data_IF_034575520322
#
_entry.id   IF_034575520322
#
_cell.length_a   1.000
_cell.length_b   1.000
_cell.length_c   1.000
_cell.angle_alpha   90.00
_cell.angle_beta   90.00
_cell.angle_gamma   90.00
#
_symmetry.space_group_name_H-M   'P 1'
#
loop_
_entity.id
_entity.type
_entity.pdbx_description
1 polymer ?
#
# COMPACT_ATOMS: atom_id res chain seq x y z
N UNK A 1 23.29 -5.91 4.03
CA UNK A 1 22.37 -5.50 3.16
C UNK A 1 22.10 -4.09 2.77
N UNK A 2 22.73 -3.33 1.90
CA UNK A 2 22.55 -2.14 1.62
C UNK A 2 21.05 -1.50 1.12
N UNK A 3 20.92 -0.19 1.95
CA UNK A 3 19.88 0.46 2.04
C UNK A 3 19.56 0.67 0.30
N UNK A 4 18.46 -0.09 -0.15
CA UNK A 4 18.25 0.26 -1.99
C UNK A 4 16.91 1.12 -2.59
N UNK A 5 16.52 2.00 -0.88
CA UNK A 5 15.52 3.36 -1.22
C UNK A 5 16.04 3.91 -2.36
N UNK A 6 15.42 4.09 -3.40
CA UNK A 6 15.75 5.53 -4.58
C UNK A 6 14.87 7.14 -4.08
N UNK A 7 13.93 6.68 -2.90
CA UNK A 7 12.83 8.09 -2.68
C UNK A 7 13.30 8.01 -1.25
N UNK A 8 13.19 9.35 -0.59
CA UNK A 8 12.84 9.15 1.15
C UNK A 8 11.35 8.87 1.28
N UNK A 9 11.72 8.39 2.19
CA UNK A 9 10.12 7.86 2.91
C UNK A 9 9.60 8.98 3.95
N UNK A 10 8.42 9.95 3.78
CA UNK A 10 7.69 10.67 4.72
C UNK A 10 6.62 9.75 5.38
N UNK A 11 6.92 10.04 7.01
CA UNK A 11 5.69 9.31 7.35
C UNK A 11 4.27 10.03 7.04
N UNK A 12 3.35 9.31 7.13
CA UNK A 12 2.08 10.10 6.37
C UNK A 12 0.73 8.80 6.77
N UNK A 13 0.01 9.64 7.70
CA UNK A 13 -1.26 8.51 8.06
C UNK A 13 -2.49 9.10 7.53
N UNK A 14 -2.75 8.39 6.01
CA UNK A 14 -3.92 8.56 5.48
C UNK A 14 -4.79 7.24 5.35
N UNK A 15 -5.84 6.99 5.78
CA UNK A 15 -6.80 5.86 5.49
C UNK A 15 -6.37 5.56 3.63
N UNK A 16 -6.78 4.14 3.55
CA UNK A 16 -6.68 4.28 2.01
C UNK A 16 -7.28 2.55 2.26
N UNK A 17 -8.46 2.61 1.31
CA UNK A 17 -9.36 1.16 0.72
C UNK A 17 -8.08 0.40 0.05
N UNK A 18 -7.70 -0.72 0.31
CA UNK A 18 -7.30 -1.79 -0.78
C UNK A 18 -7.92 -2.94 -1.31
N UNK A 19 -7.73 -3.12 -2.45
CA UNK A 19 -8.63 -4.55 -3.16
C UNK A 19 -8.14 -6.04 -3.16
N UNK A 20 -7.80 -7.00 -3.05
CA UNK A 20 -7.35 -7.90 -3.57
C UNK A 20 -8.60 -8.83 -4.01
N UNK A 21 -7.84 -9.89 -4.78
CA UNK A 21 -9.15 -11.07 -4.85
C UNK A 21 -9.02 -12.18 -3.95
N UNK A 22 -7.93 -12.07 -3.14
CA UNK A 22 -8.45 -13.09 -1.81
C UNK A 22 -8.84 -12.70 -0.75
N UNK A 23 -9.34 -11.32 -0.74
CA UNK A 23 -9.66 -10.98 0.61
C UNK A 23 -11.10 -9.63 0.54
N UNK A 24 -11.07 -9.76 -0.79
CA UNK A 24 -12.16 -8.29 -1.34
C UNK A 24 -11.51 -7.36 -0.91
N UNK A 25 -12.09 -5.96 -0.03
CA UNK A 25 -11.70 -4.85 0.00
C UNK A 25 -11.33 -4.94 1.94
N UNK A 26 -10.38 -4.09 2.10
CA UNK A 26 -9.87 -3.67 3.30
C UNK A 26 -9.64 -2.35 3.23
N UNK A 27 -9.89 -1.81 4.91
CA UNK A 27 -9.68 -0.07 4.98
C UNK A 27 -8.34 -0.16 5.76
N UNK A 28 -7.35 -0.20 5.61
CA UNK A 28 -5.72 0.67 6.25
C UNK A 28 -5.48 1.36 6.75
N UNK A 29 -4.19 1.66 6.80
CA UNK A 29 -3.71 3.13 7.03
C UNK A 29 -2.19 3.66 6.47
N UNK A 30 -1.86 4.27 5.93
CA UNK A 30 -0.14 4.43 5.93
C UNK A 30 -0.08 4.58 7.16
N UNK A 31 1.41 3.78 6.67
CA UNK A 31 2.82 4.24 7.92
C UNK A 31 3.30 5.66 7.33
N UNK A 32 4.03 5.20 6.10
CA UNK A 32 4.73 6.10 5.43
C UNK A 32 4.85 5.92 3.83
N UNK A 33 5.32 6.53 2.84
CA UNK A 33 4.94 7.31 1.88
C UNK A 33 6.15 7.94 1.15
N UNK A 34 6.24 7.45 -0.36
CA UNK A 34 7.87 7.98 -0.91
C UNK A 34 6.95 8.23 -2.60
N UNK A 35 7.68 8.71 -3.44
CA UNK A 35 7.55 8.50 -4.76
C UNK A 35 6.98 7.68 -5.34
N UNK A 36 8.07 6.72 -4.87
CA UNK A 36 7.81 5.14 -5.75
C UNK A 36 6.72 4.10 -4.79
N UNK A 37 6.33 4.12 -3.94
CA UNK A 37 5.49 3.53 -3.34
C UNK A 37 4.95 4.22 -1.43
N UNK A 38 4.08 2.76 -0.69
CA UNK A 38 3.79 3.38 0.46
C UNK A 38 3.58 1.99 1.06
N UNK A 39 3.69 2.34 2.50
CA UNK A 39 3.62 1.31 3.45
C UNK A 39 1.93 1.29 3.88
N UNK A 40 1.29 0.32 3.96
CA UNK A 40 -0.08 -0.08 4.62
C UNK A 40 0.10 -0.85 5.79
N UNK A 41 -0.46 -0.01 6.70
CA UNK A 41 -0.74 -0.89 8.09
C UNK A 41 -1.92 -1.55 7.71
N UNK A 42 -2.50 -3.16 7.87
CA UNK A 42 -3.49 -3.90 8.20
C UNK A 42 -3.05 -5.59 8.19
N UNK A 43 -3.51 -5.81 8.99
CA UNK A 43 -2.79 -7.29 9.55
C UNK A 43 -4.06 -8.15 8.48
N UNK A 44 -4.05 -8.16 7.68
CA UNK A 44 -4.62 -9.33 6.28
C UNK A 44 -3.37 -8.83 5.20
N UNK A 45 -3.33 -7.51 5.16
CA UNK A 45 -2.16 -6.72 3.84
C UNK A 45 -0.95 -7.77 4.44
N UNK A 46 -0.57 -8.50 5.61
CA UNK A 46 0.65 -9.23 5.91
C UNK A 46 0.22 -10.39 5.51
N UNK A 47 -0.31 -11.04 5.31
CA UNK A 47 -0.67 -12.70 4.22
C UNK A 47 -0.59 -12.59 3.08
N UNK A 48 -0.50 -11.37 1.98
CA UNK A 48 0.40 -11.49 0.96
C UNK A 48 0.94 -11.84 0.60
N UNK A 49 1.41 -11.82 -0.77
CA UNK A 49 3.21 -12.73 -1.03
C UNK A 49 3.53 -11.62 -2.31
N UNK A 50 4.64 -11.48 -2.12
CA UNK A 50 5.81 -10.47 -2.95
C UNK A 50 5.48 -10.74 -4.39
N UNK A 51 5.32 -9.83 -4.92
CA UNK A 51 4.92 -9.78 -6.71
C UNK A 51 3.09 -9.68 -6.51
N UNK A 52 2.60 -10.00 -5.37
CA UNK A 52 0.86 -9.54 -5.86
C UNK A 52 0.48 -8.59 -6.31
N UNK A 53 -0.15 -8.14 -7.16
CA UNK A 53 -1.06 -6.70 -7.33
C UNK A 53 -2.43 -6.38 -6.79
N UNK A 54 -2.53 -5.05 -5.98
CA UNK A 54 -3.19 -4.96 -5.66
C UNK A 54 -3.74 -3.56 -5.99
N UNK A 55 -4.93 -2.66 -6.03
CA UNK A 55 -5.68 -1.57 -5.68
C UNK A 55 -5.98 -1.12 -4.87
N UNK A 56 -5.37 0.91 -4.86
CA UNK A 56 -5.59 1.27 -3.73
C UNK A 56 -5.70 2.56 -4.06
N UNK A 57 -6.84 3.26 -2.87
CA UNK A 57 -7.54 4.01 -3.14
C UNK A 57 -7.29 4.68 -1.85
N UNK A 58 -7.14 6.40 -1.72
CA UNK A 58 -7.02 7.03 -0.91
C UNK A 58 -8.48 7.83 -0.24
N UNK A 59 -8.86 7.50 1.10
CA UNK A 59 -10.07 8.05 1.36
C UNK A 59 -10.14 8.75 2.03
N UNK A 60 -11.63 9.30 2.63
CA UNK A 60 -11.81 10.99 3.02
C UNK A 60 -11.41 12.21 2.17
N UNK A 61 -11.27 12.21 0.99
CA UNK A 61 -11.15 13.28 0.35
C UNK A 61 -12.50 14.19 -0.14
N UNK A 62 -12.43 14.94 -0.22
CA UNK A 62 -13.92 15.67 -0.80
C UNK A 62 -14.06 15.08 -2.20
N UNK A 63 -13.22 14.56 -2.54
CA UNK A 63 -13.73 14.17 -4.39
C UNK A 63 -13.20 12.60 -3.88
N UNK A 64 -13.63 11.55 -5.15
CA UNK A 64 -12.79 9.98 -5.10
C UNK A 64 -11.25 10.24 -5.45
N UNK A 65 -10.39 9.92 -4.58
CA UNK A 65 -8.99 10.32 -5.01
C UNK A 65 -8.87 8.86 -6.25
N UNK A 66 -7.99 8.93 -6.92
CA UNK A 66 -7.32 8.04 -8.11
C UNK A 66 -7.22 6.41 -7.49
N UNK A 67 -7.74 5.47 -8.59
CA UNK A 67 -7.40 3.87 -7.89
C UNK A 67 -6.06 3.52 -8.35
N UNK A 68 -5.19 3.25 -7.63
CA UNK A 68 -3.42 3.19 -7.86
C UNK A 68 -3.84 1.73 -7.96
N UNK A 69 -2.69 1.25 -9.25
CA UNK A 69 -2.02 -0.41 -8.72
C UNK A 69 -1.16 -0.03 -8.20
N UNK A 70 -0.53 -1.53 -7.46
CA UNK A 70 0.27 -1.52 -6.51
C UNK A 70 0.87 -2.98 -6.96
N UNK A 71 2.06 -3.07 -6.82
CA UNK A 71 2.70 -4.51 -6.73
C UNK A 71 3.66 -4.59 -5.03
N UNK A 72 2.98 -5.34 -3.98
CA UNK A 72 4.16 -5.95 -3.38
C UNK A 72 5.26 -6.14 -3.02
N UNK A 73 6.53 -5.44 -2.60
CA UNK A 73 7.31 -5.47 -2.18
C UNK A 73 8.15 -6.23 -0.87
N UNK A 74 6.90 -6.03 -0.05
CA UNK A 74 7.18 -6.87 1.19
C UNK A 74 5.97 -6.86 2.34
N UNK A 75 6.10 -7.93 2.82
CA UNK A 75 4.84 -8.18 4.26
C UNK A 75 5.78 -8.41 5.66
N UNK A 76 4.73 -7.71 6.47
CA UNK A 76 5.38 -8.00 7.63
C UNK A 76 4.11 -8.94 8.45
N UNK A 77 3.97 -9.93 8.44
CA UNK A 77 2.72 -10.52 9.33
C UNK A 77 2.68 -10.02 10.46
N UNK A 78 1.07 -9.73 10.62
CA UNK A 78 0.20 -8.92 11.72
C UNK A 78 0.17 -7.64 11.76
N UNK A 79 1.33 -7.48 10.80
CA UNK A 79 1.27 -5.64 10.30
C UNK A 79 0.87 -5.11 9.81
N UNK A 80 1.12 -5.30 7.93
CA UNK A 80 0.71 -4.93 7.37
C UNK A 80 1.85 -4.80 6.14
N UNK A 81 1.92 -4.25 4.81
CA UNK A 81 2.44 -4.18 3.44
C UNK A 81 3.29 -2.96 2.78
N UNK A 82 4.74 -3.55 2.41
CA UNK A 82 5.24 -2.43 1.60
C UNK A 82 4.59 -2.67 0.38
N UNK A 83 4.28 -1.57 -0.71
CA UNK A 83 3.51 -1.85 -1.73
C UNK A 83 4.49 -0.77 -3.01
N UNK A 84 4.90 -1.13 -4.08
CA UNK A 84 5.18 0.29 -4.61
C UNK A 84 4.05 0.50 -5.84
N UNK A 85 4.32 1.87 -6.42
CA UNK A 85 3.42 2.36 -7.81
C UNK A 85 4.00 1.70 -8.74
N UNK A 86 2.72 1.20 -9.53
CA UNK A 86 2.93 0.86 -10.94
C UNK A 86 1.68 1.97 -11.59
N UNK A 87 1.07 2.32 -11.75
CA UNK A 87 0.48 3.64 -12.38
C UNK A 87 -0.94 3.63 -11.73
N UNK A 88 -2.03 4.42 -12.68
CA UNK A 88 -3.12 4.47 -12.14
C UNK A 88 -3.92 3.07 -12.83
N UNK A 89 -5.09 2.52 -12.53
CA UNK A 89 -5.73 1.40 -12.66
C UNK A 89 -6.59 1.78 -13.92
#
# INVERSE_FOLDING_TARGET
>A
MANQRQHPRTPMKAQIKIAHPSFGEVIGHTRDLSDGGVFVEHPTLGTLQVGDEVTGQVQGMPFEAPVLRMVVQRVIPGDGAGLAFLGEA
#
